data_IF_456787374973
#
_entry.id   IF_456787374973
#
_cell.length_a   1.000
_cell.length_b   1.000
_cell.length_c   1.000
_cell.angle_alpha   90.00
_cell.angle_beta   90.00
_cell.angle_gamma   90.00
#
_symmetry.space_group_name_H-M   'P 1'
#
loop_
_entity.id
_entity.type
_entity.pdbx_description
1 polymer ?
#
# COMPACT_ATOMS: atom_id res chain seq x y z
N UNK A 1 27.60 -15.79 4.81
CA UNK A 1 25.96 -15.89 4.72
C UNK A 1 25.31 -15.13 5.12
N UNK A 2 25.60 -14.65 6.36
CA UNK A 2 24.47 -14.00 7.10
C UNK A 2 24.29 -12.09 6.58
N UNK A 3 25.47 -11.72 6.27
CA UNK A 3 25.39 -10.22 6.41
C UNK A 3 25.42 -9.78 4.65
N UNK A 4 24.86 -11.04 3.81
CA UNK A 4 24.23 -11.04 2.57
C UNK A 4 23.10 -10.74 2.82
N UNK A 5 21.82 -11.25 3.43
CA UNK A 5 20.54 -11.57 3.82
C UNK A 5 20.05 -9.83 4.40
N UNK A 6 20.81 -9.16 5.08
CA UNK A 6 20.57 -7.82 5.48
C UNK A 6 20.52 -6.55 4.33
N UNK A 7 21.85 -7.18 3.55
CA UNK A 7 21.87 -6.78 2.41
C UNK A 7 20.51 -6.70 1.17
N UNK A 8 20.89 -8.16 0.49
CA UNK A 8 18.93 -7.91 0.36
C UNK A 8 18.01 -7.41 0.07
N UNK A 9 18.10 -7.27 1.28
CA UNK A 9 16.41 -6.42 1.78
C UNK A 9 16.55 -4.44 1.72
N UNK A 10 17.67 -4.45 1.84
CA UNK A 10 17.57 -3.14 2.23
C UNK A 10 17.97 -2.26 0.57
N UNK A 11 19.32 -3.32 -0.27
CA UNK A 11 19.47 -2.44 -1.67
C UNK A 11 18.40 -1.95 -2.37
N UNK A 12 16.81 -2.89 -2.09
CA UNK A 12 16.38 -2.38 -3.40
C UNK A 12 15.66 -0.81 -2.51
N UNK A 13 15.67 -1.06 -1.87
CA UNK A 13 14.75 0.15 -0.87
C UNK A 13 15.82 1.42 -1.46
N UNK A 14 17.45 1.06 -0.96
CA UNK A 14 18.24 2.16 -1.40
C UNK A 14 17.91 2.58 -3.04
N UNK A 15 17.83 1.55 -4.14
CA UNK A 15 17.63 2.01 -5.21
C UNK A 15 16.62 2.45 -5.37
N UNK A 16 15.35 2.46 -5.15
CA UNK A 16 13.96 3.12 -4.95
C UNK A 16 14.30 4.74 -5.02
N UNK A 17 14.89 4.97 -3.70
CA UNK A 17 14.70 6.45 -2.58
C UNK A 17 16.19 7.05 -3.83
N UNK A 18 17.50 5.98 -4.22
CA UNK A 18 18.22 6.46 -5.10
C UNK A 18 17.67 7.22 -6.62
N UNK A 19 16.93 6.42 -7.04
CA UNK A 19 16.31 6.80 -8.33
C UNK A 19 15.27 7.74 -8.19
N UNK A 20 14.58 7.50 -7.23
CA UNK A 20 13.11 8.65 -7.09
C UNK A 20 13.84 9.94 -6.69
N UNK A 21 14.80 10.20 -5.63
CA UNK A 21 15.05 11.68 -5.08
C UNK A 21 15.73 12.22 -6.08
N UNK A 22 16.46 11.43 -7.00
CA UNK A 22 17.51 11.91 -7.97
C UNK A 22 16.78 12.73 -9.12
N UNK A 23 15.79 11.59 -9.59
CA UNK A 23 14.26 12.35 -10.72
C UNK A 23 13.39 13.96 -10.00
N UNK A 24 12.73 13.78 -8.73
CA UNK A 24 12.45 14.55 -8.15
C UNK A 24 13.21 15.32 -7.61
N UNK A 25 14.56 15.88 -7.35
CA UNK A 25 15.58 16.53 -7.61
C UNK A 25 15.71 17.38 -9.11
N UNK A 26 15.82 16.46 -10.35
CA UNK A 26 16.06 17.25 -11.64
C UNK A 26 14.80 17.78 -12.19
N UNK A 27 13.45 17.02 -11.65
CA UNK A 27 12.09 18.16 -12.07
C UNK A 27 12.25 18.98 -11.38
N UNK A 28 12.25 18.68 -9.63
CA UNK A 28 12.87 20.67 -9.21
C UNK A 28 13.37 21.28 -10.21
N UNK A 29 14.66 21.25 -10.44
CA UNK A 29 15.58 22.11 -11.01
C UNK A 29 14.78 22.22 -12.50
N UNK A 30 14.14 21.74 -12.97
CA UNK A 30 13.25 22.05 -14.29
C UNK A 30 12.27 22.86 -14.42
N UNK A 31 11.55 22.26 -13.26
CA UNK A 31 10.35 22.75 -13.17
C UNK A 31 9.80 23.99 -12.34
N UNK A 32 11.11 23.89 -11.44
CA UNK A 32 10.53 25.28 -10.07
C UNK A 32 9.94 23.80 -8.83
N UNK A 33 9.35 24.47 -7.64
CA UNK A 33 9.09 24.09 -6.43
C UNK A 33 7.84 24.80 -6.59
N UNK A 34 6.59 24.27 -6.71
CA UNK A 34 4.87 24.26 -6.59
C UNK A 34 4.46 23.22 -6.19
N UNK A 35 3.32 23.24 -5.56
CA UNK A 35 2.66 22.94 -5.14
C UNK A 35 2.00 22.08 -5.97
N UNK A 36 1.32 23.05 -7.63
CA UNK A 36 0.32 22.65 -8.23
C UNK A 36 1.38 21.17 -9.03
N UNK A 37 1.86 20.63 -9.14
CA UNK A 37 2.37 19.94 -9.56
C UNK A 37 3.45 19.00 -9.34
N UNK A 38 3.50 18.98 -7.79
CA UNK A 38 4.13 17.92 -6.91
C UNK A 38 3.91 16.91 -6.80
N UNK A 39 2.60 16.35 -6.85
CA UNK A 39 1.95 14.81 -7.06
C UNK A 39 2.50 14.32 -8.73
N UNK A 40 2.90 15.61 -9.92
CA UNK A 40 2.95 15.18 -11.08
C UNK A 40 4.27 14.48 -10.96
N UNK A 41 5.56 15.13 -10.26
CA UNK A 41 6.75 14.69 -9.90
C UNK A 41 6.94 13.86 -9.19
N UNK A 42 5.91 13.37 -7.76
CA UNK A 42 6.31 12.45 -7.46
C UNK A 42 5.37 10.88 -8.35
N UNK A 43 4.64 11.25 -9.12
CA UNK A 43 4.40 10.18 -10.27
C UNK A 43 5.79 9.83 -11.05
N UNK A 44 6.21 10.96 -11.35
CA UNK A 44 7.27 10.70 -12.59
C UNK A 44 8.57 10.06 -11.80
N UNK A 45 8.77 10.80 -10.94
CA UNK A 45 9.80 9.87 -9.90
C UNK A 45 10.00 8.38 -9.90
N UNK A 46 8.04 8.10 -8.70
CA UNK A 46 8.25 6.37 -8.53
C UNK A 46 7.78 6.25 -9.67
N UNK A 47 7.74 6.40 -10.65
CA UNK A 47 7.63 5.64 -12.03
C UNK A 47 8.80 5.77 -12.55
N UNK A 48 9.61 6.16 -12.88
CA UNK A 48 11.00 5.81 -12.84
C UNK A 48 11.63 4.53 -12.10
N UNK A 49 11.25 4.18 -11.06
CA UNK A 49 11.82 3.21 -9.86
C UNK A 49 11.26 1.89 -10.34
N UNK A 50 9.65 2.10 -11.26
CA UNK A 50 8.95 0.74 -11.65
C UNK A 50 10.27 -0.35 -12.70
N UNK A 51 10.76 0.17 -13.43
CA UNK A 51 11.18 -1.12 -14.32
C UNK A 51 12.49 -1.81 -13.67
N UNK A 52 12.90 -1.31 -12.72
CA UNK A 52 14.21 -2.01 -11.58
C UNK A 52 13.61 -2.51 -10.97
N UNK A 53 12.40 -2.22 -10.18
CA UNK A 53 11.52 -2.82 -9.02
C UNK A 53 10.87 -4.02 -9.88
N UNK A 54 10.32 -4.00 -11.26
CA UNK A 54 9.95 -5.29 -11.98
C UNK A 54 10.84 -6.13 -12.55
N UNK A 55 12.31 -5.39 -12.16
CA UNK A 55 13.11 -6.67 -12.83
C UNK A 55 13.46 -7.63 -11.40
N UNK A 56 13.47 -6.92 -10.77
CA UNK A 56 13.98 -7.68 -9.12
C UNK A 56 12.87 -8.42 -8.91
N UNK A 57 11.67 -8.05 -8.59
CA UNK A 57 10.66 -8.91 -8.93
C UNK A 57 10.17 -10.16 -9.64
N UNK A 58 10.82 -10.05 -10.58
CA UNK A 58 10.56 -10.78 -11.40
C UNK A 58 11.67 -11.95 -11.51
N UNK A 59 12.78 -11.15 -11.00
CA UNK A 59 14.18 -12.73 -10.87
C UNK A 59 13.41 -13.38 -9.51
N UNK A 60 12.93 -12.70 -8.67
CA UNK A 60 12.33 -13.51 -7.29
C UNK A 60 11.53 -14.27 -7.54
N UNK A 61 10.56 -14.00 -8.43
CA UNK A 61 9.55 -14.85 -8.43
C UNK A 61 9.72 -16.01 -9.60
N UNK A 62 10.56 -15.52 -10.42
CA UNK A 62 11.19 -17.28 -11.36
C UNK A 62 11.46 -17.98 -10.33
N UNK A 63 12.59 -17.11 -9.47
CA UNK A 63 13.46 -18.45 -8.26
C UNK A 63 11.92 -19.15 -7.89
N UNK A 64 11.01 -18.36 -6.84
CA UNK A 64 10.01 -19.54 -6.34
C UNK A 64 9.04 -20.18 -7.33
N UNK A 65 9.17 -19.90 -8.70
CA UNK A 65 8.55 -20.80 -9.55
C UNK A 65 9.21 -21.97 -10.29
N UNK A 66 10.32 -21.74 -10.24
CA UNK A 66 11.17 -23.32 -10.16
C UNK A 66 11.04 -24.12 -9.11
N UNK A 67 10.91 -23.54 -7.61
CA UNK A 67 10.85 -24.13 -6.61
C UNK A 67 9.59 -25.03 -6.42
N UNK A 68 8.67 -24.36 -5.99
CA UNK A 68 7.59 -24.67 -5.85
C UNK A 68 6.30 -24.89 -7.17
N UNK A 69 6.32 -24.52 -8.74
CA UNK A 69 5.71 -25.27 -9.81
C UNK A 69 4.88 -23.74 -9.82
N UNK A 70 4.09 -23.32 -10.44
CA UNK A 70 3.42 -22.63 -10.99
C UNK A 70 1.54 -22.95 -10.59
N UNK A 71 1.44 -21.69 -9.75
CA UNK A 71 0.08 -22.53 -9.59
C UNK A 71 -1.13 -21.43 -10.48
N UNK A 72 -2.23 -21.97 -11.42
CA UNK A 72 -2.82 -21.45 -12.07
C UNK A 72 -4.54 -21.12 -11.29
N UNK A 73 -5.09 -20.39 -11.30
CA UNK A 73 -6.01 -19.33 -10.79
C UNK A 73 -7.07 -19.14 -11.70
N UNK A 74 -8.23 -19.38 -11.64
CA UNK A 74 -9.11 -18.75 -12.43
C UNK A 74 -9.49 -17.27 -12.15
N UNK A 75 -10.28 -16.76 -13.38
CA UNK A 75 -9.72 -15.53 -13.58
C UNK A 75 -11.13 -14.90 -12.77
N UNK A 76 -12.08 -15.73 -12.85
CA UNK A 76 -13.83 -15.14 -11.77
C UNK A 76 -13.29 -15.07 -10.53
N UNK A 77 -12.11 -15.96 -9.86
CA UNK A 77 -11.30 -15.89 -8.63
C UNK A 77 -10.70 -14.14 -8.50
N UNK A 78 -10.26 -14.36 -9.47
CA UNK A 78 -9.23 -12.88 -9.23
C UNK A 78 -9.95 -12.22 -9.22
N UNK A 79 -11.16 -11.75 -9.94
CA UNK A 79 -12.45 -10.90 -9.66
C UNK A 79 -13.19 -10.28 -8.25
N UNK A 80 -13.56 -11.86 -7.93
CA UNK A 80 -14.02 -11.40 -6.11
C UNK A 80 -12.52 -11.38 -5.21
N UNK A 81 -11.67 -12.04 -5.94
CA UNK A 81 -10.91 -12.16 -4.54
C UNK A 81 -10.14 -10.24 -4.49
N UNK A 82 -9.94 -9.41 -5.91
CA UNK A 82 -10.19 -8.52 -5.75
C UNK A 82 -11.29 -6.99 -5.45
N UNK A 83 -12.52 -7.46 -5.70
CA UNK A 83 -13.22 -6.59 -4.98
C UNK A 83 -13.17 -6.65 -3.41
N UNK A 84 -12.75 -7.73 -2.94
CA UNK A 84 -12.82 -8.41 -1.29
C UNK A 84 -11.40 -7.29 -0.70
N UNK A 85 -10.39 -7.39 -1.38
CA UNK A 85 -9.47 -6.97 -1.25
C UNK A 85 -9.32 -5.21 -1.50
N UNK A 86 -10.50 -4.52 -1.96
CA UNK A 86 -10.25 -3.11 -2.38
C UNK A 86 -11.40 -3.08 -1.01
N UNK A 87 -12.50 -3.86 -1.26
CA UNK A 87 -13.46 -3.32 0.05
C UNK A 87 -12.63 -3.17 1.30
N UNK A 88 -12.32 -4.26 1.60
CA UNK A 88 -11.11 -4.33 2.78
C UNK A 88 -10.39 -3.20 3.17
N UNK A 89 -9.62 -2.98 1.94
CA UNK A 89 -8.38 -1.67 2.23
C UNK A 89 -9.38 -0.52 2.13
N UNK A 90 -10.27 -0.37 1.62
CA UNK A 90 -10.74 0.91 1.25
C UNK A 90 -11.32 1.17 2.46
N UNK A 91 -12.41 0.44 3.17
CA UNK A 91 -12.95 0.41 4.52
C UNK A 91 -11.95 0.50 5.82
N UNK A 92 -11.24 -0.18 5.68
CA UNK A 92 -9.98 -0.15 6.91
C UNK A 92 -9.00 1.43 6.66
N UNK A 93 -8.88 1.67 5.67
CA UNK A 93 -8.39 3.17 5.60
C UNK A 93 -9.28 4.01 5.57
N UNK A 94 -10.85 4.19 5.51
CA UNK A 94 -11.54 4.93 5.99
C UNK A 94 -11.42 4.91 7.40
N UNK A 95 -11.51 3.42 8.09
CA UNK A 95 -11.73 3.91 9.41
C UNK A 95 -10.24 4.71 10.21
N UNK A 96 -9.15 3.98 9.61
CA UNK A 96 -7.78 4.53 10.34
C UNK A 96 -7.77 6.32 10.10
N UNK A 97 -8.61 6.78 8.83
CA UNK A 97 -8.43 8.26 8.83
C UNK A 97 -9.03 9.01 9.85
N UNK A 98 -10.20 8.53 9.85
CA UNK A 98 -11.42 8.63 10.91
C UNK A 98 -10.27 8.98 12.40
N UNK A 99 -9.95 7.72 12.98
CA UNK A 99 -9.76 7.30 14.03
C UNK A 99 -8.26 8.36 14.23
N UNK A 100 -7.43 8.64 13.30
CA UNK A 100 -6.38 9.58 13.39
C UNK A 100 -6.66 10.81 13.65
N UNK A 101 -7.92 11.38 12.05
CA UNK A 101 -8.22 12.60 12.43
C UNK A 101 -8.64 12.63 13.79
N UNK A 102 -9.08 12.32 14.84
CA UNK A 102 -9.80 12.57 15.96
C UNK A 102 -9.11 12.88 17.24
N UNK A 103 -7.85 12.36 17.09
CA UNK A 103 -6.44 12.77 17.42
C UNK A 103 -5.85 13.70 17.56
N UNK A 104 -5.21 14.88 18.88
CA UNK A 104 -4.62 15.84 18.03
C UNK A 104 -3.22 15.34 17.33
N UNK A 105 -2.95 14.68 17.05
CA UNK A 105 -1.81 14.03 16.38
C UNK A 105 -1.36 14.69 14.81
N UNK A 106 -2.45 15.03 14.27
CA UNK A 106 -2.69 15.76 12.85
C UNK A 106 -2.71 17.35 12.97
N UNK A 107 -2.65 17.69 14.25
CA UNK A 107 -2.83 19.30 14.17
C UNK A 107 -1.55 19.54 14.98
N UNK A 108 -0.82 18.97 15.60
CA UNK A 108 0.49 18.99 15.98
C UNK A 108 1.69 18.54 14.93
N UNK A 109 1.53 17.50 13.97
CA UNK A 109 2.22 17.11 13.06
C UNK A 109 2.43 18.18 11.91
N UNK A 110 3.55 19.23 11.90
CA UNK A 110 4.04 20.21 11.19
C UNK A 110 4.03 18.64 9.71
N UNK A 111 5.17 17.96 9.91
CA UNK A 111 4.80 17.28 8.31
C UNK A 111 4.28 16.58 8.05
N UNK A 112 3.24 16.46 8.81
CA UNK A 112 2.04 16.15 8.12
C UNK A 112 1.17 16.81 7.21
N UNK A 113 0.57 17.59 7.93
CA UNK A 113 0.02 19.44 7.62
C UNK A 113 1.41 19.92 5.80
N UNK A 114 2.29 19.77 6.16
CA UNK A 114 3.16 19.63 4.75
C UNK A 114 3.00 18.60 4.00
N UNK A 115 2.85 17.28 3.86
CA UNK A 115 2.67 16.05 3.63
C UNK A 115 0.95 16.26 2.92
N UNK A 116 0.11 16.96 4.04
CA UNK A 116 -1.07 16.89 3.15
C UNK A 116 -1.49 18.40 1.95
N UNK A 117 -0.58 19.74 2.53
CA UNK A 117 -0.72 20.76 1.54
C UNK A 117 0.01 20.41 0.09
N UNK A 118 0.73 19.42 0.06
CA UNK A 118 1.56 18.90 -0.69
C UNK A 118 0.92 17.87 -2.04
N UNK A 119 0.41 17.08 -1.09
CA UNK A 119 -0.75 16.33 -1.84
C UNK A 119 -2.13 16.56 -2.17
N UNK A 120 -2.72 17.76 -2.01
CA UNK A 120 -3.85 18.09 -2.25
C UNK A 120 -3.58 19.44 -2.91
N UNK A 121 -2.50 20.36 -3.18
CA UNK A 121 -2.13 21.35 -3.79
C UNK A 121 -2.55 21.33 -4.90
N UNK A 122 -2.66 20.09 -5.85
CA UNK A 122 -2.55 19.97 -7.10
C UNK A 122 -3.50 19.66 -7.82
N UNK A 123 -3.93 19.40 -8.99
CA UNK A 123 -5.54 19.16 -9.65
C UNK A 123 -5.64 18.04 -9.20
N UNK A 124 -7.07 17.05 -8.94
CA UNK A 124 -7.10 15.88 -8.51
C UNK A 124 -7.14 15.12 -9.56
N UNK A 125 -6.99 15.13 -10.85
CA UNK A 125 -6.16 14.28 -11.83
C UNK A 125 -4.96 13.63 -11.73
N UNK A 126 -4.15 14.65 -11.09
CA UNK A 126 -2.53 14.52 -10.81
C UNK A 126 -2.79 13.78 -10.01
N UNK A 127 -3.33 13.82 -8.54
CA UNK A 127 -3.75 13.33 -7.24
C UNK A 127 -3.88 11.72 -7.45
N UNK A 128 -4.89 11.29 -8.34
CA UNK A 128 -5.40 10.04 -8.78
C UNK A 128 -4.39 9.34 -9.51
N UNK A 129 -3.72 10.32 -10.84
CA UNK A 129 -2.35 9.49 -11.42
C UNK A 129 -1.24 9.19 -10.58
N UNK A 130 -0.82 9.72 -9.63
CA UNK A 130 0.12 10.15 -8.60
C UNK A 130 -0.51 8.82 -7.94
N UNK A 131 -0.98 8.82 -6.81
CA UNK A 131 -1.26 7.99 -5.78
C UNK A 131 -2.55 6.87 -5.89
N UNK A 132 -2.83 7.34 -6.81
CA UNK A 132 -4.24 5.33 -7.11
C UNK A 132 -3.40 4.69 -7.94
N UNK A 133 -2.48 5.26 -9.18
CA UNK A 133 -1.87 4.09 -10.31
C UNK A 133 0.02 4.22 -9.82
N UNK A 134 0.48 5.20 -10.39
CA UNK A 134 1.88 5.26 -10.56
C UNK A 134 2.68 4.59 -8.90
N UNK A 135 2.49 5.44 -7.95
CA UNK A 135 2.93 5.61 -6.70
C UNK A 135 2.21 3.58 -5.64
N UNK A 136 1.53 3.49 -5.79
CA UNK A 136 1.00 1.98 -5.29
C UNK A 136 1.79 0.65 -6.39
N UNK A 137 1.60 1.26 -7.64
CA UNK A 137 2.69 -0.37 -8.48
C UNK A 137 4.25 -0.18 -7.97
N UNK A 138 4.49 0.98 -7.48
CA UNK A 138 6.34 1.07 -7.11
C UNK A 138 6.23 0.46 -5.69
N UNK A 139 5.57 0.83 -5.04
CA UNK A 139 5.35 0.90 -3.53
C UNK A 139 5.00 -0.51 -3.13
N UNK A 140 4.27 -1.01 -3.75
CA UNK A 140 3.30 -2.02 -3.55
C UNK A 140 4.91 -3.51 -3.87
N UNK A 141 5.30 -3.24 -5.74
CA UNK A 141 6.46 -4.09 -5.82
C UNK A 141 7.71 -3.76 -4.85
N UNK A 142 8.26 -2.57 -4.23
CA UNK A 142 9.21 -2.84 -3.45
C UNK A 142 8.93 -3.50 -2.24
N UNK A 143 7.79 -3.21 -1.19
CA UNK A 143 7.12 -3.72 0.00
C UNK A 143 6.68 -4.93 0.06
N UNK A 144 5.51 -5.48 -0.86
CA UNK A 144 5.34 -6.60 -1.07
C UNK A 144 5.57 -7.69 -1.78
N UNK A 145 5.84 -7.44 -2.99
CA UNK A 145 6.95 -7.71 -3.92
C UNK A 145 7.88 -7.95 -3.91
N UNK A 146 9.06 -7.55 -3.13
CA UNK A 146 10.67 -7.63 -2.48
C UNK A 146 10.60 -8.07 -1.21
N UNK A 147 10.70 -6.96 -0.41
CA UNK A 147 11.08 -7.07 0.49
C UNK A 147 10.21 -8.02 1.75
N UNK A 148 9.22 -8.34 1.70
CA UNK A 148 8.43 -8.79 2.67
C UNK A 148 8.48 -10.37 2.33
N UNK A 149 8.96 -10.83 1.11
CA UNK A 149 9.49 -12.07 0.15
C UNK A 149 10.40 -12.46 0.66
N UNK A 150 11.58 -11.43 0.56
CA UNK A 150 13.09 -11.67 1.00
C UNK A 150 12.95 -12.26 2.70
N UNK A 151 12.72 -11.11 3.13
CA UNK A 151 12.62 -11.42 4.58
C UNK A 151 11.92 -12.65 5.22
N UNK A 152 10.71 -13.03 4.50
CA UNK A 152 10.20 -14.30 4.22
C UNK A 152 10.45 -15.51 4.30
N UNK A 153 11.78 -15.20 3.40
CA UNK A 153 12.58 -16.38 2.98
C UNK A 153 13.24 -17.02 4.28
N UNK A 154 13.67 -16.29 5.40
CA UNK A 154 14.58 -16.22 6.77
C UNK A 154 13.77 -16.23 7.64
N UNK A 155 12.79 -15.59 7.97
CA UNK A 155 12.24 -15.58 9.14
C UNK A 155 10.62 -15.81 8.66
N UNK A 156 10.22 -15.59 8.01
CA UNK A 156 8.85 -16.76 7.93
C UNK A 156 8.10 -14.99 7.43
N UNK A 157 6.57 -15.95 6.98
CA UNK A 157 5.68 -14.75 6.26
C UNK A 157 5.06 -13.80 7.61
N UNK A 158 5.22 -14.43 8.57
CA UNK A 158 4.76 -13.30 9.86
C UNK A 158 5.55 -12.01 9.80
N UNK A 159 6.82 -12.42 10.20
CA UNK A 159 8.04 -11.15 10.39
C UNK A 159 8.10 -10.59 9.12
N UNK A 160 8.25 -11.37 8.27
CA UNK A 160 8.56 -10.58 6.46
C UNK A 160 6.88 -9.42 6.71
N UNK A 161 5.91 -9.60 7.41
CA UNK A 161 4.35 -9.02 7.01
C UNK A 161 4.94 -7.78 7.75
N UNK A 162 5.04 -8.34 8.75
CA UNK A 162 5.45 -6.87 10.13
C UNK A 162 6.91 -6.50 9.66
N UNK A 163 7.80 -6.49 9.20
CA UNK A 163 8.88 -5.89 8.69
C UNK A 163 8.28 -4.83 7.52
N UNK A 164 7.70 -5.49 6.41
CA UNK A 164 7.54 -4.45 5.28
C UNK A 164 6.21 -3.49 5.47
N UNK A 165 5.77 -4.02 6.45
CA UNK A 165 4.72 -2.29 7.28
C UNK A 165 5.05 -1.63 7.70
N UNK A 166 6.44 -2.06 8.70
CA UNK A 166 6.93 -1.09 9.54
C UNK A 166 8.12 -0.19 8.37
N UNK A 167 8.74 -0.67 7.88
CA UNK A 167 9.29 -0.14 6.91
C UNK A 167 8.81 1.09 6.28
N UNK A 168 7.33 0.20 5.08
CA UNK A 168 6.71 1.09 4.66
C UNK A 168 5.83 2.38 5.41
N UNK A 169 5.59 1.88 6.79
CA UNK A 169 5.55 3.23 7.51
C UNK A 169 6.53 4.15 7.59
N UNK A 170 7.61 3.61 8.30
CA UNK A 170 8.77 4.64 8.60
C UNK A 170 9.40 5.90 7.12
N UNK A 171 9.68 5.13 5.81
CA UNK A 171 9.07 6.35 4.66
C UNK A 171 8.67 7.08 4.48
N UNK A 172 7.07 7.51 5.51
CA UNK A 172 6.44 8.51 4.89
C UNK A 172 7.30 9.93 6.10
N UNK A 173 8.17 9.53 6.71
CA UNK A 173 9.04 10.76 7.62
C UNK A 173 7.92 10.98 8.74
N UNK A 174 6.93 11.18 8.85
CA UNK A 174 6.02 11.81 9.60
C UNK A 174 5.19 10.58 10.69
N UNK A 175 4.91 11.66 11.85
CA UNK A 175 4.42 10.28 12.49
C UNK A 175 2.53 9.38 12.55
N UNK A 176 2.19 10.87 11.77
CA UNK A 176 0.49 10.59 11.78
C UNK A 176 0.64 9.59 10.30
N UNK A 177 1.59 9.98 9.04
CA UNK A 177 1.33 8.94 8.11
C UNK A 177 2.16 7.78 8.49
N UNK A 178 2.96 7.50 9.49
CA UNK A 178 3.86 6.18 9.87
C UNK A 178 2.59 5.42 10.29
N UNK A 179 1.87 6.23 10.79
CA UNK A 179 0.75 5.04 11.88
C UNK A 179 -0.01 4.39 10.88
N UNK A 180 -0.69 4.99 9.68
CA UNK A 180 -1.54 5.20 8.57
C UNK A 180 -1.07 3.97 7.94
N UNK A 181 0.17 4.67 7.18
CA UNK A 181 0.74 3.54 6.06
C UNK A 181 0.81 2.04 6.95
N UNK A 182 1.52 2.31 8.13
CA UNK A 182 1.71 0.59 8.66
C UNK A 182 0.74 0.02 9.05
N UNK A 183 0.17 0.22 9.28
CA UNK A 183 -1.42 -0.70 9.96
C UNK A 183 -2.26 -0.78 8.47
N UNK A 184 -2.17 0.32 7.25
CA UNK A 184 -3.01 0.27 6.01
C UNK A 184 -1.61 -1.46 5.61
N UNK A 185 -0.70 -1.00 5.52
CA UNK A 185 0.50 -1.71 5.16
C UNK A 185 0.39 -3.41 5.87
N UNK A 186 0.15 -3.13 7.25
CA UNK A 186 0.11 -4.96 7.64
C UNK A 186 -0.93 -5.29 6.91
N UNK A 187 -2.39 -4.40 6.38
CA UNK A 187 -3.60 -5.23 6.05
C UNK A 187 -3.05 -5.95 4.56
N UNK A 188 -2.23 -4.62 3.59
CA UNK A 188 -1.71 -5.26 2.47
C UNK A 188 -0.96 -6.81 2.45
N UNK A 189 -0.34 -6.47 3.47
CA UNK A 189 1.03 -7.28 3.38
C UNK A 189 0.17 -8.64 3.90
N UNK A 190 -0.97 -9.25 4.72
CA UNK A 190 -1.94 -10.30 4.73
C UNK A 190 -2.44 -10.69 3.62
N UNK A 191 -2.77 -9.63 3.05
CA UNK A 191 -3.78 -9.76 1.26
C UNK A 191 -2.64 -10.86 0.37
N UNK A 192 -1.68 -10.14 0.37
CA UNK A 192 -0.27 -10.70 -0.36
C UNK A 192 -0.06 -11.82 0.18
N UNK A 193 0.43 -12.03 1.42
CA UNK A 193 0.56 -13.46 1.74
C UNK A 193 -0.32 -14.75 1.85
N UNK A 194 -2.14 -13.89 2.19
CA UNK A 194 -2.62 -14.86 1.61
C UNK A 194 -3.05 -15.48 0.08
N UNK A 195 -2.82 -15.03 -0.71
CA UNK A 195 -3.53 -14.66 -2.20
C UNK A 195 -2.24 -14.70 -3.19
N UNK A 196 -1.03 -14.62 -2.49
CA UNK A 196 0.13 -14.49 -3.22
C UNK A 196 -0.05 -13.55 -4.48
N UNK A 197 -0.56 -13.09 -4.23
CA UNK A 197 -0.66 -11.89 -5.79
C UNK A 197 -0.50 -10.46 -5.19
N UNK A 198 0.79 -9.17 -5.84
CA UNK A 198 0.82 -8.00 -5.04
C UNK A 198 -0.30 -7.05 -5.67
N UNK A 199 -0.64 -7.49 -6.91
CA UNK A 199 -1.68 -6.81 -7.99
C UNK A 199 -2.92 -6.61 -6.70
N UNK A 200 -3.34 -7.76 -6.11
CA UNK A 200 -4.75 -7.33 -5.07
C UNK A 200 -4.42 -6.57 -3.90
N UNK A 201 -2.79 -6.25 -3.45
CA UNK A 201 -2.36 -5.04 -2.87
C UNK A 201 -2.33 -3.69 -3.33
N UNK A 202 -1.46 -3.81 -4.87
CA UNK A 202 -1.86 -2.40 -5.83
C UNK A 202 -3.54 -1.79 -6.01
N UNK A 203 -4.46 -2.71 -6.18
CA UNK A 203 -5.97 -2.52 -6.32
C UNK A 203 -6.40 -2.08 -5.07
N UNK A 204 -6.31 -2.47 -3.54
CA UNK A 204 -6.47 -2.24 -2.44
C UNK A 204 -5.71 -0.89 -1.98
N UNK A 205 -4.61 -0.74 -1.91
CA UNK A 205 -3.79 0.35 -1.85
C UNK A 205 -4.22 1.77 -2.58
N UNK A 206 -4.46 1.31 -4.13
CA UNK A 206 -5.20 2.33 -4.84
C UNK A 206 -6.81 2.75 -4.02
N UNK A 207 -7.42 2.35 -4.01
CA UNK A 207 -8.50 2.16 -3.53
C UNK A 207 -8.83 2.94 -2.37
N UNK A 208 -7.76 2.81 -1.22
CA UNK A 208 -7.91 3.40 0.16
C UNK A 208 -7.47 4.85 -0.16
N UNK A 209 -6.47 4.77 -1.27
CA UNK A 209 -6.21 6.66 -2.01
C UNK A 209 -7.63 6.81 -2.51
N UNK A 210 -7.84 6.54 -3.63
CA UNK A 210 -9.20 7.04 -4.29
C UNK A 210 -10.22 7.50 -3.64
N UNK A 211 -10.21 6.30 -2.35
CA UNK A 211 -11.61 6.74 -1.56
C UNK A 211 -11.19 8.55 -0.42
N UNK A 212 -9.80 8.43 0.41
CA UNK A 212 -9.11 9.16 0.90
C UNK A 212 -9.61 10.27 0.14
N UNK A 213 -9.10 10.95 -1.80
CA UNK A 213 -9.11 11.83 -2.47
C UNK A 213 -10.69 12.18 -2.79
N UNK A 214 -11.57 11.49 -2.83
CA UNK A 214 -12.76 11.80 -3.09
C UNK A 214 -13.45 12.31 -2.15
N UNK A 215 -13.16 11.47 -0.73
CA UNK A 215 -13.71 12.45 0.76
C UNK A 215 -13.11 13.71 0.90
N UNK A 216 -11.92 13.66 0.66
CA UNK A 216 -11.05 15.33 0.51
C UNK A 216 -12.18 16.48 -0.34
N UNK A 217 -12.13 15.73 -1.57
CA UNK A 217 -12.51 16.68 -2.64
C UNK A 217 -13.97 17.08 -2.75
N UNK A 218 -15.12 16.17 -2.07
CA UNK A 218 -16.28 16.34 -1.63
C UNK A 218 -16.71 16.78 -0.72
N UNK A 219 -16.07 16.67 0.83
CA UNK A 219 -16.56 16.77 1.77
C UNK A 219 -17.85 16.00 2.11
N UNK A 220 -17.98 14.59 1.51
CA UNK A 220 -18.60 13.94 1.77
C UNK A 220 -18.02 12.67 3.64
N UNK A 221 -19.10 13.12 4.10
CA UNK A 221 -18.77 12.18 5.26
C UNK A 221 -17.85 12.74 6.62
N UNK A 222 -17.92 14.09 6.12
CA UNK A 222 -17.07 14.82 7.16
C UNK A 222 -17.02 15.10 9.07
N UNK A 223 -18.63 14.62 8.96
CA UNK A 223 -18.92 14.15 10.42
C UNK A 223 -18.46 13.04 10.87
N UNK A 224 -17.77 12.15 10.26
CA UNK A 224 -17.36 11.08 10.36
C UNK A 224 -15.51 10.74 10.47
N UNK A 225 -15.18 11.99 10.63
CA UNK A 225 -13.89 12.56 11.43
C UNK A 225 -13.72 12.99 12.65
N UNK A 226 -15.16 13.49 13.16
CA UNK A 226 -15.44 14.17 14.28
C UNK A 226 -15.19 13.01 15.69
N UNK A 227 -14.68 13.27 17.14
CA UNK A 227 -14.89 12.59 17.76
C UNK A 227 -16.71 11.96 18.39
N UNK A 228 -17.00 12.15 17.27
CA UNK A 228 -18.87 12.28 18.35
C UNK A 228 -19.39 10.74 18.43
N UNK A 229 -20.22 10.26 18.79
CA UNK A 229 -20.95 8.92 18.55
C UNK A 229 -21.00 8.02 17.68
N UNK A 230 -21.71 9.22 16.55
CA UNK A 230 -21.84 9.23 14.97
C UNK A 230 -20.35 9.09 14.25
N UNK A 231 -19.95 9.66 14.51
CA UNK A 231 -18.43 9.30 13.54
C UNK A 231 -17.31 8.12 14.11
N UNK A 232 -17.72 8.05 15.58
CA UNK A 232 -16.79 6.84 15.89
C UNK A 232 -17.59 5.04 15.72
N UNK A 233 -19.24 5.28 15.88
CA UNK A 233 -19.64 4.17 15.48
C UNK A 233 -19.46 3.89 14.19
N UNK A 234 -19.47 5.05 13.17
CA UNK A 234 -19.57 4.95 11.52
C UNK A 234 -17.85 4.11 10.94
N UNK A 235 -17.20 5.01 12.12
CA UNK A 235 -15.56 4.75 12.04
C UNK A 235 -15.43 2.65 12.54
N UNK A 236 -16.51 2.31 13.56
CA UNK A 236 -16.33 1.04 13.95
C UNK A 236 -17.17 0.21 12.63
N UNK A 237 -18.12 0.35 11.97
CA UNK A 237 -18.67 -0.57 11.20
C UNK A 237 -17.55 -0.06 10.12
N UNK A 238 -17.36 0.48 9.52
CA UNK A 238 -16.33 0.35 8.48
C UNK A 238 -15.19 -0.65 9.08
N UNK A 239 -14.67 -0.56 10.03
CA UNK A 239 -13.75 -1.63 10.30
C UNK A 239 -14.39 -3.13 10.27
N UNK A 240 -15.36 -3.22 10.27
CA UNK A 240 -16.47 -4.29 10.50
C UNK A 240 -17.01 -5.02 9.35
N UNK A 241 -16.66 -3.87 8.13
CA UNK A 241 -17.15 -4.65 7.59
C UNK A 241 -15.61 -4.76 6.41
N UNK A 242 -14.73 -4.19 6.74
CA UNK A 242 -13.24 -4.74 6.25
C UNK A 242 -12.35 -6.18 7.17
N UNK A 243 -13.52 -6.35 8.08
CA UNK A 243 -13.01 -7.34 8.51
C UNK A 243 -13.75 -8.75 8.32
N UNK A 244 -15.05 -8.44 7.83
CA UNK A 244 -15.84 -9.22 7.08
C UNK A 244 -15.56 -9.52 5.20
N UNK A 245 -14.92 -8.76 4.84
CA UNK A 245 -14.18 -8.57 3.31
C UNK A 245 -12.82 -9.45 3.56
N UNK A 246 -11.92 -9.45 4.89
CA UNK A 246 -10.91 -9.89 4.75
C UNK A 246 -11.66 -11.93 5.03
N UNK A 247 -12.27 -11.81 5.87
CA UNK A 247 -12.81 -13.10 6.12
C UNK A 247 -12.83 -14.04 4.55
N UNK A 248 -14.32 -13.21 4.54
CA UNK A 248 -14.52 -13.42 3.12
C UNK A 248 -13.49 -13.55 1.77
N UNK A 249 -12.19 -13.31 2.14
CA UNK A 249 -11.57 -13.26 1.35
C UNK A 249 -10.30 -14.31 1.11
N UNK A 250 -10.16 -14.73 2.67
CA UNK A 250 -9.79 -16.19 2.95
C UNK A 250 -10.63 -16.79 2.73
N UNK A 251 -11.51 -17.24 2.78
CA UNK A 251 -12.66 -18.11 2.82
C UNK A 251 -12.64 -18.81 0.95
N UNK A 252 -12.51 -17.79 0.26
CA UNK A 252 -12.15 -17.99 -1.20
C UNK A 252 -11.32 -19.03 -1.69
N UNK A 253 -10.29 -18.81 -0.83
CA UNK A 253 -8.90 -19.56 -0.76
C UNK A 253 -8.93 -21.16 -0.63
N UNK A 254 -10.08 -20.85 0.66
CA UNK A 254 -9.78 -22.50 1.75
C UNK A 254 -10.45 -23.40 0.32
N UNK A 255 -11.64 -22.77 -0.59
CA UNK A 255 -12.45 -23.94 -1.15
C UNK A 255 -11.33 -24.09 -2.27
N UNK A 256 -10.68 -23.85 -2.79
CA UNK A 256 -9.76 -24.33 -3.84
C UNK A 256 -8.64 -25.25 -3.56
N UNK A 257 -8.13 -25.29 -2.27
CA UNK A 257 -7.44 -26.24 -1.66
C UNK A 257 -7.90 -27.62 -1.65
N UNK A 258 -9.09 -27.77 -1.26
CA UNK A 258 -9.97 -28.84 -0.70
C UNK A 258 -10.49 -29.78 -2.29
N UNK A 259 -10.47 -29.49 -3.14
CA UNK A 259 -10.14 -29.84 -4.37
C UNK A 259 -9.27 -30.82 -5.01
N UNK A 260 -8.33 -30.71 -4.38
CA UNK A 260 -7.19 -31.73 -4.82
C UNK A 260 -6.97 -33.08 -3.49
N UNK A 261 -7.45 -33.17 -2.75
CA UNK A 261 -7.63 -34.30 -1.79
C UNK A 261 -8.29 -35.48 -1.83
N UNK A 262 -9.30 -35.18 -3.88
CA UNK A 262 -10.14 -36.61 -3.86
C UNK A 262 -9.86 -37.06 -5.17
N UNK A 263 -8.59 -37.40 -5.63
CA UNK A 263 -8.53 -37.67 -7.06
C UNK A 263 -7.11 -38.47 -6.99
#
# INVERSE_FOLDING_TARGET
MKKNRVWAVFYPIFVYYLISAFVFFALNILLGETQEIYMLKQAVSSGATIPVLFALWKQDNEVERVVYGKEKRPLGQYVVQAVLACTAAGTFGVALNNFIAMTPLVQVSEGFQTANENFFGGGVWMQVLASCVVVPVAEELLFRGIVLKRVALFAGETIGSIYSALLFGLIHVNLVQFIYAALLGALLAVIVVKTKRVSLAVLGHATANLIAIFRTASGVLDFSYQPTLAGIGFSVVMVAIGMVAMLALVHTLQKTGTGKLAS
#
